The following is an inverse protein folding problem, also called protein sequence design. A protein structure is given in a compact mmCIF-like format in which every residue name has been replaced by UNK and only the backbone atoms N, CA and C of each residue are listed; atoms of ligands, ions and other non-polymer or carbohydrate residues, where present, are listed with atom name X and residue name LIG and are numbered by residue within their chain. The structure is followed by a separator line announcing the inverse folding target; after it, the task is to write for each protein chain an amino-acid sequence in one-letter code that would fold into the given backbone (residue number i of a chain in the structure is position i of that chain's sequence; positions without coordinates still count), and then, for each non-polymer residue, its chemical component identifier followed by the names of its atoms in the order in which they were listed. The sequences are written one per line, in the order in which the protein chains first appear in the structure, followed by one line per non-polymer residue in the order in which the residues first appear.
data_IF_135983778466
#
_entry.id   IF_135983778466
#
_cell.length_a   1.000
_cell.length_b   1.000
_cell.length_c   1.000
_cell.angle_alpha   90.00
_cell.angle_beta   90.00
_cell.angle_gamma   90.00
#
_symmetry.space_group_name_H-M   'P 1'
#
loop_
_entity.id
_entity.type
_entity.pdbx_description
1 polymer ?
#
# COMPACT_ATOMS: atom_id res chain seq x y z
N UNK A 1 -14.59 -2.94 -9.98
CA UNK A 1 -13.60 -2.51 -10.04
C UNK A 1 -12.81 -2.38 -11.86
N UNK A 2 -12.17 -1.62 -12.43
CA UNK A 2 -11.46 -1.58 -13.27
C UNK A 2 -10.39 -2.41 -13.50
N UNK A 3 -9.95 -3.58 -14.25
CA UNK A 3 -8.80 -4.06 -14.10
C UNK A 3 -7.37 -4.01 -13.76
N UNK A 4 -7.77 -2.29 -13.59
CA UNK A 4 -6.58 -1.07 -13.88
C UNK A 4 -6.01 -1.10 -12.12
N UNK A 5 -7.24 -0.97 -11.39
CA UNK A 5 -6.71 -1.27 -9.94
C UNK A 5 -7.09 -2.20 -8.95
N UNK A 6 -5.76 -2.61 -8.48
CA UNK A 6 -5.92 -3.88 -7.35
C UNK A 6 -6.99 -3.40 -5.65
N UNK A 7 -6.95 -2.45 -5.71
CA UNK A 7 -8.20 -1.92 -4.77
C UNK A 7 -8.36 -0.44 -4.68
N UNK A 8 -8.99 0.07 -3.56
CA UNK A 8 -8.88 1.07 -2.91
C UNK A 8 -8.39 1.33 -1.51
N UNK A 9 -7.43 2.48 -1.39
CA UNK A 9 -6.65 2.45 -0.15
C UNK A 9 -7.11 3.61 0.91
N UNK A 10 -7.04 3.65 1.88
CA UNK A 10 -6.92 4.89 2.71
C UNK A 10 -5.75 5.10 3.75
N UNK A 11 -5.44 6.18 3.30
CA UNK A 11 -3.54 6.52 3.76
C UNK A 11 -4.11 7.66 5.18
N UNK A 12 -3.22 7.01 6.12
CA UNK A 12 -3.40 7.06 7.58
C UNK A 12 -2.02 8.15 7.50
N UNK A 13 -1.66 9.15 7.95
CA UNK A 13 0.06 9.75 7.80
C UNK A 13 -0.03 10.21 9.33
N UNK A 14 1.08 9.61 9.87
CA UNK A 14 0.93 9.87 11.46
C UNK A 14 1.11 11.59 11.49
N UNK A 15 1.37 12.09 12.69
CA UNK A 15 1.05 13.63 13.06
C UNK A 15 2.63 14.05 13.00
N UNK A 16 2.62 14.93 12.35
CA UNK A 16 3.86 16.00 12.18
C UNK A 16 4.56 16.30 13.18
N UNK A 17 5.00 15.42 13.71
CA UNK A 17 6.39 15.58 14.94
C UNK A 17 7.84 16.45 14.56
N UNK A 18 7.79 17.78 15.45
CA UNK A 18 8.63 18.08 15.21
C UNK A 18 10.44 17.25 15.46
N UNK A 19 11.21 16.72 14.36
CA UNK A 19 12.26 15.70 14.38
C UNK A 19 11.71 14.41 14.30
N UNK A 20 10.60 14.42 13.33
CA UNK A 20 9.94 12.91 12.51
C UNK A 20 11.62 12.43 12.02
N UNK A 21 11.87 11.44 12.48
CA UNK A 21 12.42 10.57 12.19
C UNK A 21 12.10 9.69 11.10
N UNK A 22 13.02 9.36 9.75
CA UNK A 22 12.83 8.03 8.99
C UNK A 22 12.44 6.99 9.63
N UNK A 23 11.61 6.43 9.59
CA UNK A 23 10.48 5.58 10.41
C UNK A 23 8.60 5.75 11.26
N UNK A 24 8.32 7.04 11.22
CA UNK A 24 6.97 6.85 11.20
C UNK A 24 6.38 6.48 10.28
N UNK A 25 5.35 5.81 10.76
CA UNK A 25 4.74 4.24 10.04
C UNK A 25 3.75 5.25 9.34
N UNK A 26 3.80 5.00 8.23
CA UNK A 26 2.56 5.52 7.29
C UNK A 26 1.40 4.64 7.65
N UNK A 27 0.34 4.52 7.88
CA UNK A 27 -0.75 3.28 7.74
C UNK A 27 -1.52 3.33 6.18
N UNK A 28 -1.78 2.41 6.06
CA UNK A 28 -2.67 1.74 4.70
C UNK A 28 -3.54 0.43 5.41
N UNK A 29 -4.59 0.93 5.04
CA UNK A 29 -6.09 0.42 5.13
C UNK A 29 -6.76 -0.14 3.67
N UNK A 30 -7.16 -0.98 3.18
CA UNK A 30 -7.86 -1.39 2.67
C UNK A 30 -9.20 -0.66 2.53
N UNK A 31 -9.61 -0.29 1.93
CA UNK A 31 -11.33 0.78 1.67
C UNK A 31 -12.47 -0.07 2.24
N UNK A 32 -12.41 -1.11 1.52
CA UNK A 32 -13.42 -1.92 1.29
C UNK A 32 -13.58 -3.36 2.05
N UNK A 33 -12.52 -3.72 2.39
CA UNK A 33 -12.63 -5.03 3.94
C UNK A 33 -11.60 -4.00 5.10
N UNK A 34 -11.36 -2.96 4.96
CA UNK A 34 -10.67 -2.45 6.44
C UNK A 34 -9.83 -3.04 7.00
N UNK A 35 -8.94 -3.75 6.35
CA UNK A 35 -7.83 -4.74 6.91
C UNK A 35 -6.64 -3.62 6.35
N UNK A 36 -5.56 -3.72 7.33
CA UNK A 36 -4.48 -3.42 6.69
C UNK A 36 -3.33 -3.62 6.06
N UNK A 37 -2.94 -3.08 5.39
CA UNK A 37 -2.13 -3.70 3.84
C UNK A 37 -0.62 -2.93 4.40
N UNK A 38 -0.39 -4.84 5.16
CA UNK A 38 0.91 -4.16 5.92
C UNK A 38 2.34 -4.88 4.78
N UNK A 39 2.15 -5.35 3.22
CA UNK A 39 2.93 -5.88 3.07
C UNK A 39 3.51 -4.86 1.79
N UNK A 40 2.98 -3.62 1.67
CA UNK A 40 3.35 -2.41 0.51
C UNK A 40 4.76 -1.90 1.21
N UNK A 41 5.83 -2.27 0.47
CA UNK A 41 7.71 -1.88 0.93
C UNK A 41 7.45 -0.21 0.43
N UNK A 42 7.01 0.13 -0.34
CA UNK A 42 7.40 1.47 -0.79
C UNK A 42 5.75 2.44 -1.01
N UNK A 43 5.79 3.52 -1.26
CA UNK A 43 4.19 4.20 -1.99
C UNK A 43 4.80 5.71 -2.33
N UNK A 44 4.41 5.63 -3.79
CA UNK A 44 4.35 6.62 -4.12
C UNK A 44 3.03 7.36 -4.64
N UNK A 45 2.21 8.66 -4.41
CA UNK A 45 0.81 9.57 -4.38
C UNK A 45 0.95 9.92 -5.32
N UNK A 46 0.30 9.58 -6.32
CA UNK A 46 0.16 11.00 -7.62
C UNK A 46 -0.97 11.89 -7.33
N UNK A 47 -0.76 13.09 -7.59
CA UNK A 47 -2.35 13.44 -7.87
C UNK A 47 -2.72 14.68 -8.67
N UNK A 48 -3.35 14.44 -9.38
CA UNK A 48 -3.51 15.19 -10.79
C UNK A 48 -4.88 15.98 -10.78
N UNK A 49 -5.28 17.25 -11.26
CA UNK A 49 -6.82 17.85 -10.85
C UNK A 49 -7.44 17.25 -11.56
N UNK A 50 -7.67 16.78 -12.43
CA UNK A 50 -8.44 16.56 -13.79
C UNK A 50 -8.85 14.87 -13.89
N UNK A 51 -7.91 14.07 -12.79
CA UNK A 51 -8.00 13.00 -12.96
C UNK A 51 -7.97 12.07 -11.72
N UNK A 52 -8.32 10.41 -11.34
CA UNK A 52 -8.36 9.68 -10.00
C UNK A 52 -6.99 10.21 -9.14
N UNK A 53 -7.18 10.20 -7.48
CA UNK A 53 -5.59 10.16 -7.09
C UNK A 53 -5.21 8.97 -7.14
N UNK A 54 -4.24 8.52 -7.53
CA UNK A 54 -3.51 6.65 -7.57
C UNK A 54 -2.12 6.60 -6.23
N UNK A 55 -2.63 5.30 -5.58
CA UNK A 55 -1.00 5.26 -5.06
C UNK A 55 -0.61 4.09 -5.69
N UNK A 56 0.39 4.74 -6.22
CA UNK A 56 1.58 2.93 -6.74
C UNK A 56 2.19 2.45 -5.43
N UNK A 57 2.08 1.39 -4.86
CA UNK A 57 2.86 0.57 -4.11
C UNK A 57 3.78 -0.37 -4.89
N UNK A 58 4.74 -0.39 -4.48
CA UNK A 58 5.62 -1.84 -4.39
C UNK A 58 5.73 -2.95 -3.16
N UNK A 59 4.87 -3.86 -3.72
CA UNK A 59 4.63 -5.11 -2.52
C UNK A 59 5.06 -6.38 -2.81
N UNK A 60 5.21 -7.11 -1.89
CA UNK A 60 5.27 -8.40 -1.79
C UNK A 60 4.64 -9.64 -2.74
N UNK A 61 4.30 -10.12 -3.55
CA UNK A 61 3.56 -10.82 -4.38
C UNK A 61 3.30 -12.57 -3.89
N UNK A 62 2.09 -13.39 -4.40
CA UNK A 62 2.11 -14.38 -4.52
C UNK A 62 2.23 -15.21 -5.39
N UNK A 63 2.65 -16.67 -5.66
CA UNK A 63 3.30 -17.40 -6.85
C UNK A 63 2.36 -16.63 -7.85
N UNK A 64 1.14 -16.55 -7.92
CA UNK A 64 0.40 -16.06 -9.00
C UNK A 64 0.08 -14.65 -9.42
N UNK A 65 1.19 -13.50 -8.82
CA UNK A 65 1.39 -12.33 -9.25
C UNK A 65 0.51 -11.21 -8.54
N UNK A 66 -0.17 -11.68 -7.56
CA UNK A 66 -1.17 -10.99 -6.82
C UNK A 66 -0.31 -10.46 -5.42
N UNK A 67 -1.25 -9.20 -4.70
CA UNK A 67 -0.16 -8.74 -3.38
C UNK A 67 -0.49 -9.75 -2.54
N UNK A 68 0.71 -10.42 -1.62
CA UNK A 68 0.51 -10.82 -0.85
C UNK A 68 0.03 -10.31 0.48
N UNK A 69 -0.79 -10.90 1.32
CA UNK A 69 -1.70 -10.37 2.82
C UNK A 69 -1.02 -10.44 3.96
N UNK A 70 0.23 -11.06 4.36
CA UNK A 70 1.07 -10.91 5.03
C UNK A 70 2.54 -10.80 4.86
N UNK A 71 3.21 -10.03 5.88
CA UNK A 71 4.96 -10.39 6.11
C UNK A 71 5.32 -12.11 5.95
N UNK A 72 6.54 -11.87 5.77
CA UNK A 72 7.22 -12.77 4.39
C UNK A 72 6.55 -14.24 4.44
N UNK A 73 5.89 -14.37 3.65
CA UNK A 73 5.30 -16.07 3.26
C UNK A 73 6.95 -16.17 2.40
N UNK A 74 7.46 -17.04 2.94
CA UNK A 74 8.58 -17.95 1.94
C UNK A 74 7.97 -18.83 1.21
N UNK A 75 7.72 -19.01 0.35
CA UNK A 75 7.39 -20.57 -0.15
C UNK A 75 8.78 -21.77 0.63
N UNK A 76 7.75 -22.85 -0.19
CA UNK A 76 8.43 -24.41 0.29
C UNK A 76 9.30 -24.73 0.22
N UNK A 77 10.19 -24.14 -0.87
CA UNK A 77 12.26 -23.92 -0.82
C UNK A 77 12.87 -22.65 -0.06
N UNK A 78 11.81 -21.94 0.76
CA UNK A 78 12.99 -20.81 1.08
C UNK A 78 13.49 -19.65 0.42
N UNK A 79 12.73 -19.98 -0.90
CA UNK A 79 12.58 -18.82 -1.86
C UNK A 79 12.38 -17.20 -1.74
N UNK A 80 12.79 -16.39 -1.89
CA UNK A 80 12.69 -14.63 -1.47
C UNK A 80 11.23 -14.19 -2.79
N UNK A 81 10.45 -13.86 -2.26
CA UNK A 81 9.15 -13.57 -2.39
C UNK A 81 9.37 -12.37 -3.88
N UNK A 82 8.84 -12.34 -4.73
CA UNK A 82 8.98 -11.15 -5.49
C UNK A 82 8.36 -9.93 -5.43
N UNK A 83 8.73 -8.93 -6.11
CA UNK A 83 8.16 -7.70 -5.68
C UNK A 83 7.21 -7.28 -7.30
N UNK A 84 6.00 -6.50 -7.17
CA UNK A 84 5.61 -5.91 -8.26
C UNK A 84 5.01 -4.99 -7.86
N UNK A 85 4.83 -4.20 -8.91
CA UNK A 85 4.23 -2.46 -8.47
C UNK A 85 2.67 -2.65 -8.85
N UNK A 86 1.68 -2.43 -7.37
CA UNK A 86 0.24 -2.29 -7.56
C UNK A 86 -0.20 -1.29 -7.77
N UNK A 87 -1.35 -0.82 -8.58
CA UNK A 87 -2.25 0.62 -9.01
C UNK A 87 -3.35 0.54 -7.62
N UNK A 88 -3.59 1.32 -6.58
CA UNK A 88 -4.93 1.34 -5.89
C UNK A 88 -5.33 2.77 -6.22
N UNK A 89 -6.38 2.90 -5.86
CA UNK A 89 -7.33 4.15 -6.24
C UNK A 89 -7.13 4.68 -4.59
N UNK A 90 -6.64 6.00 -4.44
CA UNK A 90 -6.29 6.70 -3.06
C UNK A 90 -8.79 7.35 -2.50
N UNK A 91 -8.80 6.16 -1.70
CA UNK A 91 -10.39 6.91 -1.06
C UNK A 91 -10.49 8.16 0.17
N UNK A 92 -9.48 7.73 0.79
CA UNK A 92 -9.17 8.85 1.92
C UNK A 92 -7.88 9.13 2.30
N UNK A 93 -7.19 10.56 2.24
CA UNK A 93 -6.03 10.54 2.81
C UNK A 93 -5.94 11.63 4.82
N UNK A 94 -5.92 11.19 5.56
CA UNK A 94 -6.29 11.95 6.56
C UNK A 94 -4.39 11.37 7.40
N UNK A 95 -4.57 12.43 8.84
CA UNK A 95 -3.62 11.93 9.53
C UNK A 95 -4.16 12.02 10.87
N UNK A 96 -3.38 11.23 11.74
CA UNK A 96 -3.80 10.41 13.14
C UNK A 96 -3.93 12.27 14.04
N UNK A 97 -5.20 12.04 14.53
CA UNK A 97 -5.75 13.66 15.25
C UNK A 97 -4.56 13.35 16.83
#
# INVERSE_FOLDING_TARGET
MSDEYTGRVIITWPQPQAGLTHGATVKLTDADSGEDIVSALDLTVTVTLDAAIVAEMTMLTDADGHPAGVSPVRDEDGETLRTARFRWLVAEMRTVA
#
